data_IF_630769834771
#
_entry.id   IF_630769834771
#
_cell.length_a   1.000
_cell.length_b   1.000
_cell.length_c   1.000
_cell.angle_alpha   90.00
_cell.angle_beta   90.00
_cell.angle_gamma   90.00
#
_symmetry.space_group_name_H-M   'P 1'
#
loop_
_entity.id
_entity.type
_entity.pdbx_description
1 polymer ?
#
# COMPACT_ATOMS: atom_id res chain seq x y z
N UNK A 1 -4.96 -77.91 26.26
CA UNK A 1 -4.36 -76.21 26.51
C UNK A 1 -4.49 -75.66 25.21
N UNK A 2 -5.52 -74.99 24.61
CA UNK A 2 -5.65 -74.45 23.46
C UNK A 2 -5.33 -72.92 23.80
N UNK A 3 -4.48 -72.02 23.46
CA UNK A 3 -3.82 -71.09 22.97
C UNK A 3 -4.59 -70.28 22.21
N UNK A 4 -5.65 -69.23 22.58
CA UNK A 4 -6.09 -68.18 21.46
C UNK A 4 -5.37 -67.23 21.56
N UNK A 5 -5.06 -66.98 20.34
CA UNK A 5 -4.33 -65.62 19.77
C UNK A 5 -5.67 -64.65 19.59
N UNK A 6 -5.21 -63.96 20.18
CA UNK A 6 -5.97 -62.26 19.92
C UNK A 6 -5.08 -61.53 19.04
N UNK A 7 -5.62 -61.53 17.54
CA UNK A 7 -5.52 -59.93 17.32
C UNK A 7 -5.89 -59.15 17.21
N UNK A 8 -5.15 -58.33 17.62
CA UNK A 8 -5.84 -56.62 17.83
C UNK A 8 -5.18 -55.99 16.45
N UNK A 9 -6.15 -55.73 15.93
CA UNK A 9 -6.22 -54.92 14.74
C UNK A 9 -5.93 -53.34 14.56
N UNK A 10 -5.08 -52.87 14.97
CA UNK A 10 -5.02 -51.05 14.86
C UNK A 10 -5.11 -50.68 14.11
N UNK A 11 -6.89 -49.99 13.74
CA UNK A 11 -7.02 -49.01 12.19
C UNK A 11 -6.00 -47.70 13.10
N UNK A 12 -5.40 -47.50 12.12
CA UNK A 12 -5.07 -46.00 11.71
C UNK A 12 -5.53 -45.23 10.94
N UNK A 13 -6.52 -44.48 11.71
CA UNK A 13 -7.39 -43.18 11.16
C UNK A 13 -6.13 -42.28 10.57
N UNK A 14 -5.89 -42.36 9.30
CA UNK A 14 -5.20 -41.25 8.41
C UNK A 14 -6.66 -40.27 8.48
N UNK A 15 -6.15 -39.62 9.40
CA UNK A 15 -6.67 -38.22 9.08
C UNK A 15 -6.75 -37.37 7.84
N UNK A 16 -7.79 -37.27 7.24
CA UNK A 16 -7.24 -36.47 6.00
C UNK A 16 -7.60 -34.68 6.49
N UNK A 17 -6.11 -34.04 7.09
CA UNK A 17 -6.46 -32.99 6.65
C UNK A 17 -7.33 -32.13 5.32
N UNK A 18 -8.67 -32.00 5.44
CA UNK A 18 -8.97 -30.95 4.46
C UNK A 18 -7.87 -30.10 4.06
N UNK A 19 -8.16 -30.27 2.63
CA UNK A 19 -7.07 -29.27 2.27
C UNK A 19 -7.44 -27.53 2.55
N UNK A 20 -6.82 -26.70 3.21
CA UNK A 20 -6.99 -25.39 3.38
C UNK A 20 -7.19 -25.10 2.07
N UNK A 21 -8.92 -24.22 2.87
CA UNK A 21 -9.06 -23.45 1.40
C UNK A 21 -8.80 -21.67 1.63
N UNK A 22 -7.72 -21.59 0.13
CA UNK A 22 -6.68 -20.54 0.25
C UNK A 22 -7.69 -19.07 0.25
N UNK A 23 -8.80 -19.42 -0.24
CA UNK A 23 -9.90 -18.17 -0.38
C UNK A 23 -10.59 -17.96 0.82
N UNK A 24 -10.49 -18.83 1.73
CA UNK A 24 -11.59 -18.41 3.30
C UNK A 24 -10.83 -17.04 4.26
N UNK A 25 -11.28 -16.18 4.14
CA UNK A 25 -11.47 -15.42 5.24
C UNK A 25 -10.23 -15.63 5.91
N UNK A 26 -10.11 -16.85 7.17
CA UNK A 26 -9.01 -17.00 7.92
C UNK A 26 -7.57 -17.37 7.32
N UNK A 27 -7.56 -17.87 5.99
CA UNK A 27 -6.44 -17.72 5.33
C UNK A 27 -5.70 -16.66 4.88
N UNK A 28 -6.57 -15.62 3.95
CA UNK A 28 -6.15 -14.73 3.78
C UNK A 28 -5.82 -13.49 5.12
N UNK A 29 -6.45 -13.82 6.37
CA UNK A 29 -6.21 -12.82 7.27
C UNK A 29 -4.95 -13.20 7.64
N UNK A 30 -4.56 -14.51 7.76
CA UNK A 30 -3.32 -15.24 8.46
C UNK A 30 -2.15 -14.52 7.38
N UNK A 31 -2.24 -14.51 6.14
CA UNK A 31 -1.29 -13.68 4.81
C UNK A 31 -1.16 -12.07 5.53
N UNK A 32 -2.31 -11.32 5.58
CA UNK A 32 -2.19 -9.83 5.92
C UNK A 32 -1.50 -9.99 7.70
N UNK A 33 -1.64 -10.67 8.38
CA UNK A 33 -1.21 -10.51 9.74
C UNK A 33 0.56 -11.17 9.09
N UNK A 34 0.90 -11.86 8.58
CA UNK A 34 2.08 -12.33 8.13
C UNK A 34 2.86 -11.35 7.34
N UNK A 35 2.03 -10.35 6.93
CA UNK A 35 2.55 -9.04 6.35
C UNK A 35 2.83 -8.02 7.31
N UNK A 36 2.17 -8.11 7.85
CA UNK A 36 2.04 -7.17 9.34
C UNK A 36 3.10 -7.57 9.94
N UNK A 37 3.44 -8.79 10.33
CA UNK A 37 4.69 -9.38 11.42
C UNK A 37 6.11 -8.87 10.65
N UNK A 38 6.21 -8.48 9.65
CA UNK A 38 7.35 -7.63 8.93
C UNK A 38 7.68 -5.87 9.16
N UNK A 39 6.70 -5.30 9.72
CA UNK A 39 6.58 -4.11 10.85
C UNK A 39 6.91 -2.98 9.74
N UNK A 40 7.76 -2.69 9.47
CA UNK A 40 7.92 -1.34 8.41
C UNK A 40 7.97 -1.37 6.86
N UNK A 41 7.19 -1.40 6.09
CA UNK A 41 7.70 -1.65 4.76
C UNK A 41 7.82 -0.05 3.44
N UNK A 42 8.32 0.49 3.85
CA UNK A 42 8.96 1.46 3.46
C UNK A 42 10.29 0.65 2.40
N UNK A 43 10.00 1.35 1.34
CA UNK A 43 11.16 0.78 0.38
C UNK A 43 12.62 1.08 1.08
N UNK A 44 13.34 -0.11 0.60
CA UNK A 44 14.63 -0.81 1.00
C UNK A 44 14.92 -1.35 2.42
N UNK A 45 13.84 -0.79 3.04
CA UNK A 45 13.60 -1.39 4.43
C UNK A 45 14.07 -2.90 4.70
N UNK A 46 14.15 -3.36 5.87
CA UNK A 46 13.96 -4.58 6.18
C UNK A 46 12.93 -5.28 6.19
N UNK A 47 11.52 -4.46 6.40
CA UNK A 47 10.63 -5.00 5.90
C UNK A 47 9.90 -5.45 4.40
N UNK A 48 10.39 -4.51 3.45
CA UNK A 48 10.59 -4.24 2.37
C UNK A 48 11.00 -5.35 2.44
N UNK A 49 12.32 -5.52 2.34
CA UNK A 49 13.20 -6.82 1.95
C UNK A 49 12.98 -8.31 2.20
N UNK A 50 11.93 -8.47 3.83
CA UNK A 50 11.32 -9.75 4.21
C UNK A 50 10.09 -10.14 3.48
N UNK A 51 9.91 -8.98 3.11
CA UNK A 51 8.03 -8.87 2.03
C UNK A 51 8.49 -9.43 1.04
N UNK A 52 9.46 -8.97 0.13
CA UNK A 52 9.96 -9.87 -1.26
C UNK A 52 10.53 -10.64 -1.44
N UNK A 53 10.85 -11.32 0.27
CA UNK A 53 11.33 -12.62 0.06
C UNK A 53 10.39 -13.36 0.45
N UNK A 54 9.52 -13.10 1.40
CA UNK A 54 8.39 -14.25 1.34
C UNK A 54 7.10 -14.72 0.36
N UNK A 55 6.42 -12.76 -0.53
CA UNK A 55 6.05 -13.23 -1.47
C UNK A 55 6.98 -14.07 -2.59
N UNK A 56 8.27 -14.04 -2.63
CA UNK A 56 8.72 -14.88 -3.71
C UNK A 56 8.90 -16.65 -2.85
N UNK A 57 9.13 -16.50 -2.05
CA UNK A 57 8.51 -18.16 -1.13
C UNK A 57 7.30 -18.96 -1.36
N UNK A 58 6.14 -17.53 -1.49
CA UNK A 58 4.67 -18.40 -1.76
C UNK A 58 4.44 -18.64 -3.28
N UNK A 59 5.01 -17.80 -4.29
CA UNK A 59 4.50 -17.98 -5.50
C UNK A 59 5.62 -19.24 -5.98
N UNK A 60 7.11 -19.38 -5.51
CA UNK A 60 7.91 -20.35 -5.96
C UNK A 60 7.18 -21.68 -5.23
N UNK A 61 6.63 -21.48 -3.90
CA UNK A 61 5.57 -22.75 -3.40
C UNK A 61 4.78 -23.22 -4.02
N UNK A 62 4.28 -22.30 -4.76
CA UNK A 62 3.08 -22.39 -5.62
C UNK A 62 3.52 -23.16 -7.23
N UNK A 63 4.35 -23.32 -7.54
CA UNK A 63 4.81 -23.50 -8.57
C UNK A 63 5.49 -22.59 -9.63
N UNK A 64 5.56 -21.67 -9.19
CA UNK A 64 5.99 -20.48 -10.24
C UNK A 64 7.39 -20.04 -10.59
N UNK A 65 7.99 -19.90 -11.57
CA UNK A 65 9.46 -19.37 -11.53
C UNK A 65 9.65 -18.24 -11.53
N UNK A 66 10.72 -17.70 -10.12
CA UNK A 66 10.76 -16.68 -9.60
C UNK A 66 11.95 -16.16 -10.16
N UNK A 67 11.38 -14.67 -10.52
CA UNK A 67 12.72 -13.46 -11.12
C UNK A 67 12.37 -12.45 -10.35
N UNK A 68 13.79 -11.72 -9.89
CA UNK A 68 13.87 -10.90 -9.29
C UNK A 68 14.58 -9.90 -10.13
N UNK A 69 13.81 -8.10 -10.14
CA UNK A 69 14.20 -7.06 -11.16
C UNK A 69 14.75 -5.78 -9.72
N UNK A 70 15.75 -5.69 -9.76
CA UNK A 70 16.92 -5.04 -9.16
C UNK A 70 15.92 -3.31 -9.43
N UNK A 71 15.29 -2.69 -8.14
CA UNK A 71 14.65 -1.36 -8.23
C UNK A 71 15.96 -0.40 -7.64
N UNK A 72 16.39 0.76 -8.04
CA UNK A 72 17.10 1.68 -7.95
C UNK A 72 16.73 2.93 -7.28
N UNK A 73 15.99 3.46 -6.35
CA UNK A 73 16.25 4.70 -6.19
C UNK A 73 17.41 5.82 -6.06
N UNK A 74 17.43 7.03 -6.22
CA UNK A 74 18.26 7.92 -6.31
C UNK A 74 18.76 8.37 -5.24
N UNK A 75 17.55 8.86 -4.10
CA UNK A 75 17.52 9.36 -2.79
C UNK A 75 16.60 8.22 -2.02
N UNK A 76 16.66 8.83 -0.76
CA UNK A 76 15.56 8.38 0.28
C UNK A 76 15.86 8.61 1.69
N UNK A 77 15.45 9.72 2.38
CA UNK A 77 15.34 10.03 3.35
C UNK A 77 15.14 8.98 4.81
N UNK A 78 16.19 8.74 5.30
CA UNK A 78 15.92 7.93 6.48
C UNK A 78 15.63 8.74 7.62
N UNK A 79 14.47 8.14 8.46
CA UNK A 79 14.54 8.83 9.88
C UNK A 79 14.38 7.52 10.89
N UNK A 80 15.66 7.75 11.58
CA UNK A 80 15.81 6.96 13.07
C UNK A 80 15.30 6.98 13.82
N UNK A 81 15.41 8.70 14.26
CA UNK A 81 14.11 9.00 15.26
C UNK A 81 13.47 10.31 15.29
N UNK A 82 12.28 10.68 15.50
CA UNK A 82 11.85 12.16 15.24
C UNK A 82 11.05 11.97 16.29
N UNK A 83 11.16 13.04 17.26
CA UNK A 83 9.83 14.01 18.22
C UNK A 83 9.75 15.45 18.26
N UNK A 84 8.48 15.59 19.05
CA UNK A 84 8.17 16.58 19.12
C UNK A 84 8.05 16.90 20.70
N UNK A 85 8.33 18.30 21.54
CA UNK A 85 7.65 18.90 22.46
C UNK A 85 6.85 19.88 22.42
N UNK A 86 5.66 19.89 23.17
CA UNK A 86 5.01 21.36 23.22
C UNK A 86 4.71 21.08 24.50
N UNK A 87 4.78 23.07 25.64
CA UNK A 87 4.16 22.78 26.64
C UNK A 87 4.49 21.51 27.42
N UNK A 88 5.42 21.05 27.75
CA UNK A 88 5.69 19.98 29.00
C UNK A 88 5.45 18.55 28.32
N UNK A 89 4.62 18.76 26.95
CA UNK A 89 4.19 17.48 26.69
C UNK A 89 4.94 17.12 25.22
N UNK A 90 5.38 15.44 25.52
CA UNK A 90 5.92 14.74 24.12
C UNK A 90 4.63 14.72 23.13
N UNK A 91 4.91 15.12 21.64
CA UNK A 91 4.28 14.54 20.70
C UNK A 91 4.67 13.60 20.13
N UNK A 92 3.83 13.16 19.22
CA UNK A 92 4.53 11.84 18.03
C UNK A 92 4.47 13.14 17.12
N UNK A 93 5.86 12.93 16.20
CA UNK A 93 5.91 14.19 15.38
C UNK A 93 6.36 13.54 14.00
N UNK A 94 6.70 13.21 12.66
CA UNK A 94 7.25 12.80 11.43
C UNK A 94 8.09 14.47 10.69
N UNK A 95 8.73 14.21 10.08
CA UNK A 95 9.12 15.07 9.17
C UNK A 95 9.04 14.62 7.80
N UNK A 96 8.29 15.33 7.77
CA UNK A 96 8.18 15.77 5.79
C UNK A 96 9.05 15.58 5.09
N UNK A 97 8.57 14.57 4.24
CA UNK A 97 10.00 13.96 3.17
C UNK A 97 10.40 15.27 2.60
N UNK A 98 11.66 14.58 2.18
CA UNK A 98 12.83 15.40 1.41
C UNK A 98 13.39 16.76 2.63
N UNK A 99 13.43 16.73 3.78
CA UNK A 99 14.31 18.02 4.97
C UNK A 99 15.62 18.76 4.21
N UNK A 100 15.55 19.74 4.25
CA UNK A 100 17.02 20.29 3.75
C UNK A 100 17.82 19.00 3.88
N UNK A 101 19.18 19.07 3.25
CA UNK A 101 19.85 17.95 3.36
C UNK A 101 20.86 18.58 4.22
N UNK A 102 21.51 20.01 4.87
CA UNK A 102 22.66 20.18 5.64
C UNK A 102 21.21 19.98 7.63
N UNK A 103 19.88 19.87 7.06
CA UNK A 103 18.89 19.71 8.30
C UNK A 103 18.60 18.16 8.67
N UNK A 104 19.36 17.22 7.88
CA UNK A 104 18.93 15.63 8.25
C UNK A 104 18.69 15.46 9.44
N UNK A 105 19.32 16.00 10.08
CA UNK A 105 19.23 15.82 11.90
C UNK A 105 19.76 17.08 12.34
N UNK A 106 18.61 17.52 13.28
CA UNK A 106 18.99 18.41 13.78
C UNK A 106 17.83 18.39 15.31
N UNK A 107 18.31 19.36 16.04
CA UNK A 107 17.90 19.81 17.26
C UNK A 107 17.32 21.53 17.57
N UNK A 108 16.01 21.42 17.65
CA UNK A 108 15.43 23.12 17.35
C UNK A 108 14.92 22.92 18.34
N UNK A 109 14.52 23.95 19.43
CA UNK A 109 13.80 24.74 19.92
C UNK A 109 13.56 26.38 19.97
N UNK A 110 11.91 26.52 19.45
CA UNK A 110 11.82 28.02 19.60
C UNK A 110 10.08 28.13 19.31
N UNK A 111 9.81 29.58 20.24
CA UNK A 111 8.48 30.01 19.87
C UNK A 111 7.76 29.70 18.38
N UNK A 112 6.03 29.02 18.92
CA UNK A 112 5.34 28.92 17.72
C UNK A 112 4.50 30.00 16.91
N UNK A 113 4.34 30.28 16.47
CA UNK A 113 3.66 31.08 15.63
C UNK A 113 3.10 30.79 14.28
N UNK A 114 1.60 31.84 14.19
CA UNK A 114 0.76 31.14 13.03
C UNK A 114 0.80 32.28 12.00
N UNK A 115 1.33 33.36 12.20
CA UNK A 115 1.52 34.64 11.38
C UNK A 115 2.23 35.51 11.66
N UNK A 116 2.40 37.13 11.21
CA UNK A 116 3.39 37.98 11.64
C UNK A 116 4.64 37.48 11.31
N UNK A 117 5.55 38.06 11.98
CA UNK A 117 7.25 38.26 12.51
C UNK A 117 7.29 36.25 12.61
N UNK A 118 7.86 35.61 11.69
CA UNK A 118 8.17 34.54 11.89
C UNK A 118 9.85 33.59 12.17
N UNK A 119 10.27 35.15 11.90
CA UNK A 119 11.82 34.74 12.09
C UNK A 119 12.35 33.78 13.20
N UNK A 120 12.96 33.13 12.76
CA UNK A 120 13.77 32.60 13.94
C UNK A 120 12.06 31.66 14.65
N UNK A 121 11.20 31.50 14.38
CA UNK A 121 10.00 30.64 15.16
C UNK A 121 9.70 29.44 14.59
N UNK A 122 9.37 28.62 14.88
CA UNK A 122 8.22 27.74 14.29
C UNK A 122 6.82 28.51 13.98
N UNK A 123 6.93 28.12 12.55
CA UNK A 123 5.33 28.35 11.93
C UNK A 123 4.39 27.20 11.50
N UNK A 124 3.22 27.22 12.62
CA UNK A 124 2.34 26.38 12.24
C UNK A 124 1.29 26.94 11.00
N UNK A 125 1.19 25.77 10.74
CA UNK A 125 0.41 25.50 8.96
C UNK A 125 -0.53 24.23 9.31
N UNK A 126 -2.24 24.61 8.84
CA UNK A 126 -2.92 23.58 8.88
C UNK A 126 -3.25 23.76 7.55
N UNK A 127 -3.39 22.60 6.93
CA UNK A 127 -3.89 21.68 6.07
C UNK A 127 -5.04 21.05 5.57
N UNK A 128 -6.34 21.22 5.59
CA UNK A 128 -7.30 20.45 4.78
C UNK A 128 -7.17 18.98 4.39
N UNK A 129 -7.60 18.26 4.95
CA UNK A 129 -7.58 16.88 3.97
C UNK A 129 -7.80 16.88 2.89
N UNK A 130 -6.64 16.50 2.15
CA UNK A 130 -6.57 16.67 0.48
C UNK A 130 -6.53 14.63 0.04
N UNK A 131 -7.91 14.49 0.01
CA UNK A 131 -7.90 12.46 0.04
C UNK A 131 -6.72 12.42 -1.25
N UNK A 132 -5.98 12.79 -1.82
CA UNK A 132 -5.10 12.27 -2.79
C UNK A 132 -3.96 11.99 -2.58
N UNK A 133 -3.03 10.68 -2.78
CA UNK A 133 -2.02 9.90 -2.02
C UNK A 133 -0.79 10.90 -2.27
N UNK A 134 -1.02 11.49 -3.05
CA UNK A 134 0.63 13.00 -3.62
C UNK A 134 -0.39 14.27 -3.03
N UNK A 135 0.63 15.20 -2.94
CA UNK A 135 0.58 16.53 -2.31
C UNK A 135 -0.26 17.10 -3.41
N UNK A 136 -1.29 17.51 -3.19
CA UNK A 136 -1.75 18.57 -4.26
C UNK A 136 -1.11 19.43 -4.55
N UNK A 137 -1.18 20.46 -5.88
CA UNK A 137 -0.77 21.67 -5.90
C UNK A 137 -1.42 22.92 -4.48
N UNK A 138 -2.51 23.04 -4.32
CA UNK A 138 -2.78 23.72 -3.46
C UNK A 138 -2.07 23.44 -2.08
N UNK A 139 -1.81 22.36 -1.80
CA UNK A 139 -1.08 22.05 -0.35
C UNK A 139 0.02 22.68 -0.76
N UNK A 140 1.14 22.21 -1.69
CA UNK A 140 2.01 22.30 -1.91
C UNK A 140 2.37 24.22 -2.05
N UNK A 141 1.40 24.31 -2.81
CA UNK A 141 1.54 26.00 -2.86
C UNK A 141 1.77 26.71 -1.01
N UNK A 142 0.71 26.28 -0.45
CA UNK A 142 0.59 26.70 1.02
C UNK A 142 2.01 26.14 1.89
N UNK A 143 2.26 25.48 1.76
CA UNK A 143 3.71 24.69 2.73
C UNK A 143 5.13 25.69 1.94
N UNK A 144 4.87 26.02 0.36
CA UNK A 144 5.93 26.89 -0.02
C UNK A 144 6.34 28.16 -0.01
N UNK A 145 4.49 28.33 0.58
CA UNK A 145 3.91 30.39 0.67
C UNK A 145 5.27 29.96 2.40
N UNK A 146 4.99 29.48 3.09
CA UNK A 146 5.03 29.21 4.43
C UNK A 146 6.48 29.30 4.50
N UNK A 147 7.39 28.64 3.44
CA UNK A 147 8.94 28.19 3.86
C UNK A 147 9.33 29.65 3.34
N UNK A 148 8.67 30.29 2.13
CA UNK A 148 9.06 31.44 1.77
C UNK A 148 9.37 32.67 2.96
N UNK A 149 8.74 32.54 3.87
CA UNK A 149 8.82 33.44 4.90
C UNK A 149 9.85 33.16 5.80
N UNK A 150 10.38 32.03 5.40
CA UNK A 150 12.02 31.63 6.44
C UNK A 150 12.02 31.29 8.22
N UNK A 151 10.90 30.94 8.34
CA UNK A 151 10.85 30.26 9.44
C UNK A 151 11.73 29.02 10.13
N UNK A 152 12.49 29.23 11.32
CA UNK A 152 13.01 28.44 11.67
C UNK A 152 12.44 26.90 11.27
N UNK A 153 11.72 26.53 11.38
CA UNK A 153 10.81 25.33 10.93
C UNK A 153 9.48 25.33 10.71
N UNK A 154 8.80 24.64 10.22
CA UNK A 154 7.05 24.33 9.88
C UNK A 154 6.53 22.81 10.41
N UNK A 155 5.45 23.67 11.26
CA UNK A 155 4.71 22.66 12.42
C UNK A 155 3.94 22.11 11.09
N UNK A 156 3.25 21.13 10.76
CA UNK A 156 2.24 20.85 9.87
C UNK A 156 0.83 19.97 10.20
N UNK A 157 0.16 20.41 10.22
CA UNK A 157 -1.03 19.78 10.87
C UNK A 157 -2.03 19.85 9.66
N UNK A 158 -2.16 18.40 9.15
CA UNK A 158 -3.02 17.74 8.31
C UNK A 158 -4.63 17.24 8.89
N UNK A 159 -5.57 17.67 8.85
CA UNK A 159 -6.70 16.92 9.23
C UNK A 159 -6.90 15.94 8.24
N UNK A 160 -6.54 14.95 8.62
CA UNK A 160 -7.48 13.43 8.43
C UNK A 160 -8.04 12.37 8.82
N UNK A 161 -8.73 11.88 8.51
CA UNK A 161 -9.51 11.27 9.79
C UNK A 161 -8.92 10.17 10.83
N UNK A 162 -8.28 9.55 10.71
CA UNK A 162 -7.53 9.11 12.07
C UNK A 162 -6.71 10.40 12.88
N UNK A 163 -6.81 11.34 12.60
CA UNK A 163 -6.11 12.68 13.49
C UNK A 163 -4.67 11.97 13.82
N UNK A 164 -4.01 11.81 13.06
CA UNK A 164 -2.76 11.23 12.65
C UNK A 164 -1.90 11.74 11.86
N UNK A 165 -0.34 11.44 11.84
CA UNK A 165 0.84 12.35 11.17
C UNK A 165 0.71 11.29 9.67
N UNK A 166 0.19 12.08 8.45
CA UNK A 166 -0.36 11.71 7.41
C UNK A 166 1.12 12.01 6.59
N UNK A 167 1.42 10.88 5.80
CA UNK A 167 2.46 10.91 4.68
C UNK A 167 2.03 10.90 3.29
N UNK A 168 2.17 11.79 2.74
CA UNK A 168 2.13 12.02 0.84
C UNK A 168 2.60 11.29 -0.32
N UNK A 169 2.41 10.74 -1.01
CA UNK A 169 3.63 10.33 -1.94
C UNK A 169 4.65 11.00 -2.16
N UNK A 170 5.61 11.04 -2.55
CA UNK A 170 6.81 11.99 -3.68
C UNK A 170 7.39 11.10 -4.25
N UNK A 171 8.32 12.09 -5.24
CA UNK A 171 8.30 11.75 -6.36
C UNK A 171 10.21 11.64 -6.12
N UNK A 172 10.87 10.95 -7.06
CA UNK A 172 12.51 11.09 -6.59
C UNK A 172 12.71 13.02 -7.55
N UNK A 173 12.16 13.30 -8.49
CA UNK A 173 12.22 15.02 -8.94
C UNK A 173 11.74 16.27 -7.49
N UNK A 174 10.94 15.79 -7.07
CA UNK A 174 10.63 16.48 -5.66
C UNK A 174 11.82 17.26 -5.04
N UNK A 175 11.92 18.54 -5.09
CA UNK A 175 12.88 18.73 -4.43
C UNK A 175 12.78 19.05 -2.77
N UNK A 176 14.25 19.38 -1.64
CA UNK A 176 14.17 19.32 -0.50
C UNK A 176 13.44 20.91 -0.06
N UNK A 177 12.66 20.68 1.04
CA UNK A 177 12.12 21.99 1.50
C UNK A 177 12.76 22.87 1.58
N UNK A 178 12.82 23.71 1.47
CA UNK A 178 14.03 25.31 2.12
C UNK A 178 14.16 25.27 3.36
N UNK A 179 13.41 24.49 4.43
CA UNK A 179 13.50 24.57 6.01
C UNK A 179 12.55 23.46 6.16
N UNK A 180 13.10 22.61 7.80
CA UNK A 180 12.24 21.50 8.21
C UNK A 180 10.68 21.61 8.21
N UNK A 181 10.48 20.84 8.01
CA UNK A 181 8.82 20.44 7.69
C UNK A 181 8.52 19.12 8.98
N UNK A 182 7.91 19.92 9.80
CA UNK A 182 7.32 18.12 10.55
C UNK A 182 5.86 18.02 11.17
N UNK A 183 5.60 16.97 10.46
CA UNK A 183 4.44 16.52 10.74
C UNK A 183 3.58 16.17 11.88
N UNK A 184 2.27 16.51 12.24
CA UNK A 184 1.90 16.39 13.69
C UNK A 184 0.34 15.71 13.50
N UNK A 185 -0.06 15.14 14.23
CA UNK A 185 -1.24 14.45 14.71
C UNK A 185 -2.49 15.72 14.72
N UNK A 186 -3.55 16.24 14.00
CA UNK A 186 -4.63 16.78 14.54
C UNK A 186 -5.08 16.39 16.38
N UNK A 187 -5.11 15.22 16.51
CA UNK A 187 -5.01 14.61 18.03
C UNK A 187 -3.71 15.48 18.81
N UNK A 188 -3.47 16.41 18.32
CA UNK A 188 -1.82 17.02 19.09
C UNK A 188 -2.82 18.20 19.32
N UNK A 189 -3.34 18.68 18.77
CA UNK A 189 -4.01 20.54 18.59
C UNK A 189 -4.27 21.34 19.87
N UNK A 190 -4.55 20.73 20.81
CA UNK A 190 -4.53 21.33 22.06
C UNK A 190 -3.30 21.54 22.66
N UNK A 191 -2.19 21.16 22.39
CA UNK A 191 -0.87 20.79 22.86
C UNK A 191 -0.59 21.87 22.45
N UNK A 192 0.21 22.62 21.06
CA UNK A 192 0.33 23.42 20.24
C UNK A 192 -0.59 24.46 21.05
N UNK A 193 -2.08 24.23 20.99
CA UNK A 193 -2.42 25.90 20.94
C UNK A 193 -2.37 26.41 22.41
N UNK A 194 -2.05 25.39 23.65
CA UNK A 194 -1.28 25.66 24.56
C UNK A 194 -0.08 26.48 24.79
N UNK A 195 1.22 25.46 24.10
CA UNK A 195 1.99 26.38 23.50
C UNK A 195 2.27 27.82 23.12
N UNK A 196 1.49 27.80 22.12
CA UNK A 196 1.29 29.33 21.34
C UNK A 196 0.43 30.40 22.24
N UNK A 197 -0.57 29.69 23.67
CA UNK A 197 -1.06 31.24 24.25
C UNK A 197 -0.21 31.27 25.33
N UNK A 198 0.78 30.25 25.54
CA UNK A 198 1.74 30.38 26.50
C UNK A 198 3.20 31.30 26.26
N UNK A 199 3.24 30.90 24.94
CA UNK A 199 5.00 31.32 24.21
C UNK A 199 5.94 30.76 24.79
N UNK A 200 5.64 29.02 25.29
CA UNK A 200 6.37 28.48 26.02
C UNK A 200 6.92 27.43 24.40
N UNK A 201 8.29 27.31 24.32
CA UNK A 201 8.95 26.79 23.22
C UNK A 201 8.09 25.58 22.53
N UNK A 202 8.16 25.34 21.64
CA UNK A 202 8.00 24.16 20.91
C UNK A 202 9.67 23.21 20.51
N UNK A 203 9.69 22.24 20.85
CA UNK A 203 10.99 21.47 20.37
C UNK A 203 11.21 20.14 19.48
N UNK A 204 11.69 20.54 18.08
CA UNK A 204 11.66 19.06 17.11
C UNK A 204 12.97 18.95 17.68
N UNK A 205 13.24 16.94 18.18
CA UNK A 205 14.82 16.73 17.83
C UNK A 205 14.44 15.41 16.86
N UNK A 206 15.11 15.62 15.60
CA UNK A 206 15.22 14.56 14.56
C UNK A 206 16.73 13.59 14.55
N UNK A 207 16.77 12.61 14.01
CA UNK A 207 17.88 11.97 13.83
C UNK A 207 17.31 11.10 12.73
N UNK A 208 18.05 11.62 11.50
CA UNK A 208 18.04 11.08 9.83
C UNK A 208 19.63 11.16 9.23
N UNK A 209 18.90 10.73 8.22
CA UNK A 209 20.05 10.78 6.69
C UNK A 209 19.30 10.53 5.62
N UNK A 210 20.34 11.21 4.90
CA UNK A 210 19.92 10.81 3.18
C UNK A 210 20.65 9.65 2.78
N UNK A 211 19.59 8.59 2.25
CA UNK A 211 20.67 7.16 1.57
C UNK A 211 20.65 7.30 -0.03
N UNK A 212 22.15 7.33 -0.64
CA UNK A 212 21.88 7.16 -1.65
C UNK A 212 21.63 5.99 -2.67
N UNK A 213 21.29 5.42 -3.90
CA UNK A 213 21.41 4.45 -4.42
C UNK A 213 20.39 3.62 -4.06
N UNK A 214 19.42 3.79 -3.33
CA UNK A 214 18.66 2.54 -2.35
C UNK A 214 18.37 1.59 -3.25
N UNK A 215 18.39 0.39 -2.63
CA UNK A 215 18.08 -0.60 -3.40
C UNK A 215 16.74 -1.36 -2.86
N UNK A 216 16.25 -1.79 -3.66
CA UNK A 216 15.47 -2.67 -3.26
C UNK A 216 14.84 -3.58 -4.77
N UNK A 217 13.77 -4.41 -4.96
CA UNK A 217 13.45 -5.26 -5.77
C UNK A 217 11.61 -4.80 -6.64
N UNK A 218 11.66 -6.10 -7.37
CA UNK A 218 9.98 -6.37 -7.58
C UNK A 218 10.50 -7.82 -7.80
N UNK A 219 9.14 -8.54 -7.22
CA UNK A 219 9.12 -10.05 -7.11
C UNK A 219 8.43 -9.88 -8.62
N UNK A 220 9.15 -11.11 -9.95
CA UNK A 220 8.10 -11.32 -10.81
C UNK A 220 8.21 -12.76 -10.78
N UNK A 221 7.15 -13.71 -10.99
CA UNK A 221 7.04 -14.57 -11.42
C UNK A 221 5.93 -15.22 -12.29
N UNK A 222 6.30 -16.48 -13.24
CA UNK A 222 5.58 -16.82 -14.44
C UNK A 222 5.45 -18.26 -14.22
N UNK A 223 4.76 -18.62 -15.28
CA UNK A 223 3.96 -19.97 -15.58
C UNK A 223 4.76 -19.63 -16.79
N UNK A 224 4.40 -21.00 -16.94
CA UNK A 224 5.48 -21.85 -18.16
C UNK A 224 5.03 -20.80 -19.72
N UNK A 225 5.94 -20.45 -20.81
CA UNK A 225 5.33 -19.79 -21.72
C UNK A 225 4.32 -20.49 -22.31
N UNK A 226 3.57 -20.21 -23.60
CA UNK A 226 2.79 -21.23 -24.16
C UNK A 226 1.76 -22.12 -24.11
N UNK A 227 1.37 -21.38 -22.86
CA UNK A 227 0.28 -22.28 -21.95
C UNK A 227 -0.99 -21.43 -22.47
N UNK A 228 -1.45 -21.37 -23.32
CA UNK A 228 -2.92 -19.75 -23.47
C UNK A 228 -2.28 -18.34 -23.46
N UNK A 229 -3.39 -17.54 -23.59
CA UNK A 229 -3.40 -16.25 -23.40
C UNK A 229 -2.73 -15.62 -22.09
N UNK A 230 -1.88 -14.56 -22.24
CA UNK A 230 -1.25 -14.01 -21.43
C UNK A 230 -2.24 -12.93 -20.38
N UNK A 231 -1.69 -13.32 -18.97
CA UNK A 231 -2.78 -12.31 -18.32
C UNK A 231 -1.93 -11.65 -16.91
N UNK A 232 -1.62 -10.58 -17.12
CA UNK A 232 -0.75 -10.05 -16.06
C UNK A 232 -1.63 -9.80 -14.36
N UNK A 233 -0.94 -9.86 -13.30
CA UNK A 233 -1.49 -9.57 -11.93
C UNK A 233 -0.17 -8.93 -11.38
N UNK A 234 -0.76 -7.71 -10.55
CA UNK A 234 0.37 -6.91 -9.64
C UNK A 234 -0.69 -6.69 -8.68
N UNK A 235 0.54 -6.01 -7.81
CA UNK A 235 0.08 -5.85 -6.63
C UNK A 235 1.15 -4.36 -5.92
N UNK A 236 1.27 -3.89 -5.28
CA UNK A 236 2.20 -3.17 -4.93
C UNK A 236 2.62 -3.41 -3.16
N UNK A 237 3.53 -3.40 -2.95
CA UNK A 237 3.76 -4.19 -1.52
C UNK A 237 4.92 -3.32 -0.46
N UNK A 238 5.27 -1.97 -0.95
CA UNK A 238 5.90 -0.99 0.25
C UNK A 238 4.68 0.15 0.38
N UNK A 239 5.18 0.70 1.35
CA UNK A 239 4.14 1.80 2.22
C UNK A 239 4.85 2.54 3.18
N UNK A 240 4.43 3.78 3.36
CA UNK A 240 5.10 4.71 4.58
C UNK A 240 5.59 3.74 5.76
N UNK A 241 4.61 3.42 6.41
CA UNK A 241 4.45 3.24 7.81
C UNK A 241 4.61 1.60 7.70
N UNK A 242 3.63 0.68 8.38
CA UNK A 242 3.17 -0.83 8.70
C UNK A 242 2.24 -1.05 7.56
N UNK A 243 1.31 0.07 6.87
CA UNK A 243 0.58 -0.02 5.94
C UNK A 243 -0.29 -1.19 5.55
N UNK A 244 -0.76 -2.13 6.85
CA UNK A 244 -1.19 -3.18 7.09
C UNK A 244 -2.71 -3.28 5.99
N UNK A 245 -3.35 -2.57 6.75
CA UNK A 245 -4.28 -2.47 5.55
C UNK A 245 -4.40 -2.19 4.23
N UNK A 246 -3.41 -1.11 3.97
CA UNK A 246 -3.41 -0.55 2.85
C UNK A 246 -2.59 -1.35 1.86
N UNK A 247 -1.87 -2.55 2.42
CA UNK A 247 -1.32 -3.43 1.18
C UNK A 247 -1.56 -4.81 1.43
N UNK A 248 -2.05 -5.19 2.73
CA UNK A 248 -1.47 -6.39 3.12
C UNK A 248 -2.93 -7.19 2.14
N UNK A 249 -3.88 -6.84 2.41
CA UNK A 249 -5.36 -7.13 1.49
C UNK A 249 -5.14 -7.28 0.06
N UNK A 250 -4.58 -6.21 -0.64
CA UNK A 250 -3.94 -6.80 -1.78
C UNK A 250 -2.57 -8.13 -2.22
N UNK A 251 -2.01 -8.17 -1.37
CA UNK A 251 -1.26 -9.29 -1.42
C UNK A 251 -1.47 -10.14 -0.85
N UNK A 252 -2.76 -10.50 -0.14
CA UNK A 252 -3.05 -11.73 0.29
C UNK A 252 -4.35 -12.02 -0.76
N UNK A 253 -4.84 -11.15 -1.58
CA UNK A 253 -5.85 -11.34 -2.84
C UNK A 253 -4.83 -11.79 -4.21
N UNK A 254 -3.75 -11.43 -4.21
CA UNK A 254 -2.82 -11.88 -5.40
C UNK A 254 -2.20 -12.98 -4.88
N UNK A 255 -1.81 -13.38 -3.94
CA UNK A 255 -0.99 -15.00 -3.50
C UNK A 255 -2.43 -15.94 -3.23
N UNK A 256 -3.83 -15.69 -2.99
CA UNK A 256 -4.60 -16.31 -3.40
C UNK A 256 -5.05 -16.65 -4.71
N UNK A 257 -5.05 -15.85 -5.88
CA UNK A 257 -5.00 -16.17 -7.06
C UNK A 257 -4.47 -16.63 -7.76
N UNK A 258 -3.11 -16.37 -7.00
CA UNK A 258 -2.04 -17.20 -7.69
C UNK A 258 -1.61 -18.73 -7.03
N UNK A 259 -2.10 -18.89 -5.81
CA UNK A 259 -2.19 -20.14 -5.49
C UNK A 259 -3.48 -21.04 -6.06
N UNK A 260 -4.66 -20.40 -6.28
CA UNK A 260 -5.51 -20.98 -7.05
C UNK A 260 -5.24 -21.47 -8.45
N UNK A 261 -4.51 -20.43 -9.13
CA UNK A 261 -4.64 -21.04 -10.27
C UNK A 261 -3.51 -21.86 -11.11
N UNK A 262 -3.06 -21.94 -9.82
CA UNK A 262 -2.00 -23.00 -9.71
C UNK A 262 -2.63 -24.56 -9.55
N UNK A 263 -3.39 -24.48 -8.01
CA UNK A 263 -3.76 -25.32 -8.25
C UNK A 263 -4.81 -26.11 -8.65
N UNK A 264 -5.51 -25.47 -9.36
CA UNK A 264 -6.50 -25.67 -10.82
C UNK A 264 -6.04 -25.60 -12.15
N UNK A 265 -4.47 -25.45 -12.09
CA UNK A 265 -4.04 -25.61 -13.51
C UNK A 265 -4.37 -24.49 -14.53
N UNK A 266 -4.77 -23.62 -14.14
CA UNK A 266 -5.50 -22.62 -15.02
C UNK A 266 -4.56 -22.25 -16.76
N UNK A 267 -5.12 -23.25 -18.27
CA UNK A 267 -4.51 -23.33 -19.02
C UNK A 267 -3.88 -21.68 -19.70
N UNK A 268 -3.22 -20.84 -18.80
CA UNK A 268 -3.00 -19.02 -19.17
C UNK A 268 -1.33 -18.84 -18.62
N UNK A 269 -0.90 -18.16 -19.19
CA UNK A 269 0.93 -17.80 -18.84
C UNK A 269 0.37 -16.64 -18.38
N UNK A 270 0.53 -17.09 -16.99
CA UNK A 270 0.49 -16.27 -15.72
C UNK A 270 1.47 -15.12 -15.24
N UNK A 271 2.08 -13.89 -15.43
CA UNK A 271 2.84 -13.28 -15.29
C UNK A 271 2.58 -12.18 -13.85
N UNK A 272 3.15 -12.68 -13.04
CA UNK A 272 2.61 -12.25 -11.45
C UNK A 272 3.93 -10.81 -10.48
N UNK A 273 3.79 -10.08 -10.91
CA UNK A 273 4.23 -9.31 -10.28
C UNK A 273 4.04 -8.19 -8.78
N UNK A 274 4.99 -8.41 -7.91
CA UNK A 274 4.67 -7.27 -6.74
C UNK A 274 5.98 -6.19 -6.63
N UNK A 275 5.15 -5.16 -6.70
CA UNK A 275 6.07 -4.04 -7.36
C UNK A 275 6.51 -3.06 -6.09
N UNK A 276 8.09 -2.91 -6.19
CA UNK A 276 8.53 -1.72 -4.93
C UNK A 276 8.88 -0.07 -5.22
N UNK A 277 8.38 0.50 -4.56
CA UNK A 277 8.49 2.10 -4.47
C UNK A 277 7.58 2.84 -4.95
N UNK A 278 6.41 1.81 -4.89
CA UNK A 278 4.79 2.50 -4.88
C UNK A 278 4.93 3.94 -4.29
N UNK A 279 5.65 4.43 -3.34
CA UNK A 279 5.05 5.69 -2.75
C UNK A 279 6.23 6.84 -3.12
N UNK A 280 7.11 6.62 -3.81
CA UNK A 280 8.01 6.91 -4.47
C UNK A 280 8.21 7.14 -5.80
N UNK A 281 7.15 7.80 -6.37
CA UNK A 281 6.68 7.65 -8.05
C UNK A 281 6.56 6.55 -8.59
N UNK A 282 6.32 5.34 -7.88
CA UNK A 282 5.92 3.89 -9.03
C UNK A 282 6.82 3.41 -9.55
N UNK A 283 8.43 3.84 -9.18
CA UNK A 283 9.57 3.28 -9.74
C UNK A 283 9.65 1.89 -10.09
N UNK A 284 8.97 0.76 -9.02
CA UNK A 284 9.11 -0.42 -9.56
C UNK A 284 8.07 -0.97 -10.71
N UNK A 285 6.95 -0.48 -11.06
CA UNK A 285 5.58 -0.63 -11.84
C UNK A 285 6.55 0.46 -13.16
N UNK A 286 6.80 1.18 -13.24
CA UNK A 286 7.56 2.28 -14.05
C UNK A 286 8.83 1.58 -15.08
N UNK A 287 9.48 0.83 -13.76
CA UNK A 287 10.79 -0.22 -14.36
C UNK A 287 10.00 -1.60 -15.17
N UNK A 288 9.18 -2.38 -14.55
CA UNK A 288 8.53 -3.08 -14.66
C UNK A 288 8.08 -3.08 -16.38
N UNK A 289 6.97 -2.01 -16.64
CA UNK A 289 6.38 -1.83 -17.64
C UNK A 289 7.50 -1.51 -19.12
N UNK A 290 9.09 -0.91 -18.68
CA UNK A 290 9.76 -0.78 -19.24
C UNK A 290 10.36 -1.71 -20.07
N UNK A 291 10.75 -2.58 -19.12
CA UNK A 291 11.79 -3.96 -18.89
C UNK A 291 11.60 -5.45 -18.85
N UNK A 292 10.06 -5.27 -18.62
CA UNK A 292 9.81 -6.60 -17.60
C UNK A 292 8.78 -6.75 -18.42
N UNK A 293 7.73 -6.25 -18.59
CA UNK A 293 6.19 -6.76 -18.68
C UNK A 293 6.31 -7.17 -20.44
N UNK A 294 4.93 -8.50 -20.38
CA UNK A 294 4.60 -8.78 -21.86
C UNK A 294 4.27 -7.41 -22.64
N UNK A 295 4.04 -7.95 -24.09
CA UNK A 295 3.85 -6.69 -24.39
C UNK A 295 2.13 -6.09 -24.73
N UNK A 296 1.81 -5.26 -24.43
CA UNK A 296 0.15 -4.65 -24.60
C UNK A 296 -0.61 -5.41 -25.64
N UNK A 297 -0.26 -5.70 -26.83
CA UNK A 297 -0.81 -6.38 -27.98
C UNK A 297 -0.85 -8.13 -27.53
N UNK A 298 0.18 -9.02 -27.03
CA UNK A 298 0.68 -9.87 -26.31
C UNK A 298 -0.46 -10.41 -24.93
N UNK A 299 -0.70 -8.97 -24.25
CA UNK A 299 -1.47 -9.64 -23.07
C UNK A 299 -2.94 -9.57 -23.10
N UNK A 300 -3.63 -10.64 -22.93
CA UNK A 300 -4.92 -10.39 -23.20
C UNK A 300 -5.86 -9.68 -21.74
N UNK A 301 -5.20 -9.98 -20.28
CA UNK A 301 -5.92 -9.08 -19.42
C UNK A 301 -4.61 -8.33 -18.38
N UNK A 302 -5.04 -7.68 -17.59
CA UNK A 302 -4.16 -7.25 -16.50
C UNK A 302 -5.34 -6.82 -15.16
N UNK A 303 -4.99 -7.85 -14.19
CA UNK A 303 -5.80 -7.41 -12.72
C UNK A 303 -4.39 -6.83 -11.97
N UNK A 304 -5.29 -5.95 -11.23
CA UNK A 304 -4.27 -5.25 -10.16
C UNK A 304 -4.52 -5.14 -9.14
N UNK A 305 -4.47 -5.53 -7.69
CA UNK A 305 -4.57 -5.31 -6.55
C UNK A 305 -4.15 -3.83 -5.81
N UNK A 306 -4.35 -3.05 -6.18
CA UNK A 306 -3.99 -1.80 -5.43
C UNK A 306 -4.21 -1.33 -3.87
N UNK A 307 -4.41 -0.52 -3.65
CA UNK A 307 -5.05 0.39 -2.06
C UNK A 307 -6.07 -0.56 -1.32
N UNK A 308 -6.40 -0.76 -0.09
CA UNK A 308 -7.70 -0.73 0.54
C UNK A 308 -8.48 -1.58 0.04
N UNK A 309 -8.11 -2.71 -0.57
CA UNK A 309 -8.62 -3.49 -1.60
C UNK A 309 -10.46 -4.52 -0.50
N UNK A 310 -9.91 -4.06 0.98
CA UNK A 310 -10.71 -5.16 2.05
C UNK A 310 -10.39 -4.08 3.23
N UNK A 311 -11.01 -3.11 3.45
CA UNK A 311 -10.41 -2.69 4.98
C UNK A 311 -12.06 -1.46 5.63
N UNK A 312 -12.09 -1.95 6.61
CA UNK A 312 -13.75 -1.79 7.27
C UNK A 312 -13.76 -0.26 6.89
N UNK A 313 -14.81 -0.01 6.66
CA UNK A 313 -15.44 1.38 7.16
C UNK A 313 -16.04 1.80 8.35
N UNK A 314 -15.75 3.67 8.46
CA UNK A 314 -15.57 3.74 10.43
C UNK A 314 -16.77 4.71 10.01
N UNK A 315 -17.69 4.50 9.93
CA UNK A 315 -19.37 5.79 10.39
C UNK A 315 -19.49 5.77 11.82
N UNK A 316 -19.34 7.05 12.28
CA UNK A 316 -19.95 7.46 13.70
C UNK A 316 -18.90 6.56 14.66
N UNK A 317 -17.32 6.41 14.74
CA UNK A 317 -16.72 5.57 15.37
C UNK A 317 -16.89 4.17 15.34
N UNK A 318 -17.89 3.55 14.78
CA UNK A 318 -18.54 1.89 14.53
C UNK A 318 -17.62 1.33 13.50
N UNK A 319 -16.92 0.27 13.56
CA UNK A 319 -16.23 -0.79 12.34
C UNK A 319 -17.79 -1.15 11.43
N UNK A 320 -18.02 -1.14 10.17
CA UNK A 320 -18.76 -1.78 10.12
C UNK A 320 -18.37 -2.72 7.91
N UNK A 321 -18.60 -3.93 7.68
CA UNK A 321 -17.74 -4.35 6.67
C UNK A 321 -18.52 -3.83 5.11
N UNK A 322 -19.35 -2.66 5.32
CA UNK A 322 -19.73 -1.72 4.50
C UNK A 322 -18.27 -1.18 3.73
N UNK A 323 -17.82 -1.54 2.23
CA UNK A 323 -16.80 -0.69 2.16
C UNK A 323 -17.15 0.87 2.35
N UNK A 324 -16.06 1.38 2.41
CA UNK A 324 -15.84 3.02 2.07
C UNK A 324 -16.45 3.08 0.99
N UNK A 325 -16.60 4.63 1.35
CA UNK A 325 -17.02 5.16 -0.49
C UNK A 325 -16.26 5.77 -1.38
N UNK A 326 -14.87 5.38 -0.78
CA UNK A 326 -13.10 5.48 -1.17
C UNK A 326 -12.93 4.18 -1.33
N UNK A 327 -13.56 3.11 -1.87
CA UNK A 327 -13.00 1.90 -2.37
C UNK A 327 -13.92 1.69 -3.88
N UNK A 328 -13.29 1.86 -4.92
CA UNK A 328 -12.88 1.92 -6.43
C UNK A 328 -12.66 0.42 -7.03
N UNK A 329 -13.69 -0.17 -7.32
CA UNK A 329 -12.97 -1.24 -8.62
C UNK A 329 -12.85 -0.22 -10.16
N UNK A 330 -12.06 -0.66 -10.61
CA UNK A 330 -11.00 0.51 -11.23
C UNK A 330 -10.85 -0.54 -12.42
N UNK A 331 -11.59 -0.40 -13.65
CA UNK A 331 -11.84 -0.79 -15.19
C UNK A 331 -11.69 -0.15 -16.05
N UNK A 332 -10.98 -1.05 -17.38
CA UNK A 332 -11.34 -0.97 -18.65
C UNK A 332 -12.88 -0.84 -19.10
N UNK A 333 -13.33 0.15 -20.03
CA UNK A 333 -15.06 0.10 -20.56
C UNK A 333 -15.06 -1.83 -20.80
N UNK A 334 -14.25 -2.18 -21.25
CA UNK A 334 -14.03 -3.48 -21.72
C UNK A 334 -14.42 -4.74 -20.63
N UNK A 335 -14.09 -4.48 -19.47
CA UNK A 335 -14.22 -5.56 -18.26
C UNK A 335 -15.42 -5.15 -17.73
N UNK A 336 -16.40 -4.16 -18.08
CA UNK A 336 -17.51 -3.71 -17.03
C UNK A 336 -18.54 -5.27 -17.37
N UNK A 337 -19.10 -5.76 -18.17
CA UNK A 337 -20.10 -7.25 -18.20
C UNK A 337 -18.57 -8.03 -17.24
N UNK A 338 -17.78 -8.27 -17.51
CA UNK A 338 -17.15 -9.53 -16.65
C UNK A 338 -17.54 -8.84 -15.04
N UNK A 339 -16.77 -7.51 -14.50
CA UNK A 339 -16.67 -7.40 -13.45
C UNK A 339 -18.17 -7.47 -12.55
N UNK A 340 -18.89 -7.15 -13.63
CA UNK A 340 -20.41 -6.96 -13.28
C UNK A 340 -21.34 -8.85 -12.74
N UNK A 341 -20.85 -9.37 -13.32
CA UNK A 341 -21.01 -10.82 -13.02
C UNK A 341 -19.75 -11.58 -11.87
N UNK A 342 -19.15 -11.10 -12.02
CA UNK A 342 -17.20 -11.36 -11.09
C UNK A 342 -17.86 -10.68 -9.47
N UNK A 343 -18.09 -9.50 -9.29
CA UNK A 343 -17.97 -8.64 -8.05
C UNK A 343 -19.18 -7.82 -7.85
N UNK A 344 -20.54 -9.17 -8.05
CA UNK A 344 -22.08 -9.13 -7.10
C UNK A 344 -22.15 -9.41 -5.82
N UNK A 345 -20.89 -9.52 -4.92
CA UNK A 345 -21.22 -9.60 -3.36
C UNK A 345 -20.02 -8.39 -3.11
N UNK A 346 -19.31 -7.70 -3.66
CA UNK A 346 -18.11 -6.43 -3.22
C UNK A 346 -18.98 -5.37 -3.85
N UNK A 347 -19.31 -4.29 -3.01
CA UNK A 347 -19.92 -3.19 -2.71
C UNK A 347 -18.31 -2.03 -3.15
N UNK A 348 -18.39 -1.51 -4.82
CA UNK A 348 -17.01 -0.73 -4.38
C UNK A 348 -18.22 0.15 -5.49
N UNK A 349 -17.68 1.29 -5.60
CA UNK A 349 -18.04 2.67 -6.85
C UNK A 349 -17.05 1.97 -8.04
N UNK A 350 -17.63 1.91 -8.99
CA UNK A 350 -17.01 1.61 -10.09
C UNK A 350 -16.65 2.91 -10.98
N UNK A 351 -15.40 2.60 -11.60
CA UNK A 351 -14.46 4.45 -11.92
C UNK A 351 -14.02 3.18 -12.95
N UNK A 352 -14.75 3.24 -14.29
CA UNK A 352 -14.60 2.89 -16.01
C UNK A 352 -13.81 4.07 -16.27
N UNK A 353 -12.78 3.19 -16.55
CA UNK A 353 -11.75 4.46 -17.21
C UNK A 353 -11.60 4.71 -18.74
N UNK A 354 -11.86 6.11 -19.14
CA UNK A 354 -11.66 6.08 -20.36
C UNK A 354 -10.68 6.98 -20.95
N UNK A 355 -9.78 7.88 -19.94
CA UNK A 355 -8.71 8.56 -19.94
C UNK A 355 -7.40 8.53 -18.82
N UNK A 356 -7.39 8.30 -17.68
CA UNK A 356 -6.91 7.96 -16.70
C UNK A 356 -7.00 6.93 -15.71
N UNK A 357 -6.35 5.93 -15.08
CA UNK A 357 -6.90 5.47 -14.41
C UNK A 357 -6.43 6.03 -12.85
N UNK A 358 -6.26 5.32 -11.85
CA UNK A 358 -5.76 5.60 -10.47
C UNK A 358 -4.67 4.63 -10.02
N UNK A 359 -3.80 4.77 -8.96
CA UNK A 359 -2.65 4.47 -8.80
C UNK A 359 -1.85 3.76 -9.82
N UNK A 360 -0.93 2.88 -9.92
CA UNK A 360 0.02 1.56 -10.73
C UNK A 360 -0.76 1.58 -11.99
N UNK A 361 -2.67 1.49 -11.86
CA UNK A 361 -3.39 0.74 -13.17
C UNK A 361 -3.13 2.46 -14.19
N UNK A 362 -2.88 3.39 -13.72
CA UNK A 362 -2.26 4.36 -14.52
C UNK A 362 -1.46 4.57 -15.52
N UNK A 363 -0.03 3.73 -14.74
CA UNK A 363 1.05 3.79 -15.45
C UNK A 363 0.72 2.62 -16.35
N UNK A 364 -0.29 1.15 -16.33
CA UNK A 364 -0.45 0.57 -16.95
C UNK A 364 -1.59 0.99 -18.25
N UNK A 365 -2.34 1.55 -17.85
CA UNK A 365 -3.31 2.71 -18.82
C UNK A 365 -2.74 3.16 -20.29
N UNK A 366 -1.60 4.15 -19.59
CA UNK A 366 -0.86 4.73 -20.17
C UNK A 366 0.26 4.05 -21.26
N UNK A 367 0.49 2.45 -20.62
CA UNK A 367 1.30 1.65 -21.23
C UNK A 367 0.29 1.18 -22.43
N UNK A 368 -0.62 1.65 -22.44
CA UNK A 368 -1.20 0.67 -23.66
C UNK A 368 -2.12 -0.34 -23.69
N UNK A 369 -2.50 -1.04 -22.30
CA UNK A 369 -3.16 -2.38 -21.85
C UNK A 369 -4.50 -1.84 -22.25
N UNK A 370 -5.31 -2.37 -22.92
CA UNK A 370 -6.37 -2.38 -23.69
C UNK A 370 -7.09 -3.43 -22.22
N UNK A 371 -6.76 -3.83 -21.65
CA UNK A 371 -8.06 -4.68 -21.10
C UNK A 371 -7.32 -5.09 -19.45
N UNK A 372 -7.86 -4.23 -18.60
CA UNK A 372 -7.79 -4.01 -16.91
C UNK A 372 -9.03 -3.90 -16.16
N UNK A 373 -8.73 -4.88 -14.90
CA UNK A 373 -9.53 -4.45 -13.62
C UNK A 373 -8.80 -4.40 -12.49
N UNK A 374 -9.13 -3.74 -11.42
CA UNK A 374 -7.95 -3.86 -10.58
C UNK A 374 -9.16 -3.22 -9.06
N UNK A 375 -8.93 -3.53 -7.92
CA UNK A 375 -9.24 -2.48 -6.87
C UNK A 375 -8.23 -1.74 -6.02
N UNK A 376 -8.75 -0.17 -5.94
CA UNK A 376 -7.93 0.61 -5.53
C UNK A 376 -8.88 1.51 -4.33
N UNK A 377 -8.13 1.73 -3.23
CA UNK A 377 -9.49 2.83 -1.80
C UNK A 377 -8.17 3.30 -1.00
N UNK A 378 -9.15 4.15 -0.22
CA UNK A 378 -8.69 4.68 1.21
C UNK A 378 -9.52 3.94 2.47
N UNK A 379 -8.69 4.19 3.32
CA UNK A 379 -9.92 3.89 4.48
C UNK A 379 -8.67 4.63 5.12
N UNK A 380 -9.91 4.55 6.99
CA UNK A 380 -9.53 5.92 7.54
C UNK A 380 -8.32 6.28 8.05
N UNK A 381 -7.39 5.21 8.22
CA UNK A 381 -5.64 5.07 8.57
C UNK A 381 -5.11 5.37 7.36
N UNK A 382 -5.33 5.01 6.03
CA UNK A 382 -4.60 4.90 5.17
C UNK A 382 -3.40 6.48 5.21
N UNK A 383 -2.07 5.76 5.03
CA UNK A 383 -1.03 6.17 4.90
C UNK A 383 -0.78 7.01 6.51
N UNK A 384 -0.78 6.37 7.55
CA UNK A 384 -0.83 6.86 9.20
C UNK A 384 -0.39 5.80 9.32
N UNK A 385 0.43 6.20 10.56
CA UNK A 385 0.72 4.88 11.56
C UNK A 385 0.48 4.23 12.12
N UNK A 386 -1.44 4.92 12.08
CA UNK A 386 -2.19 3.85 13.15
C UNK A 386 -2.97 2.73 11.74
N UNK A 387 -2.08 2.31 10.62
CA UNK A 387 -2.94 1.45 9.92
C UNK A 387 -2.25 0.23 10.35
N UNK A 388 -2.85 -0.82 10.72
CA UNK A 388 -2.88 -1.98 11.49
C UNK A 388 -3.79 -2.89 11.25
N UNK A 389 -3.46 -4.16 11.77
CA UNK A 389 -4.51 -5.20 11.74
C UNK A 389 -6.05 -5.15 12.34
N UNK A 390 -6.36 -4.42 12.48
CA UNK A 390 -7.32 -3.79 12.81
C UNK A 390 -8.74 -3.30 12.30
N UNK A 391 -7.62 -2.86 11.20
CA UNK A 391 -8.86 -1.89 10.05
C UNK A 391 -9.14 -3.13 9.19
N UNK A 392 -8.99 -4.16 8.87
CA UNK A 392 -9.02 -5.54 8.26
C UNK A 392 -9.67 -6.65 8.81
N UNK A 393 -10.22 -7.68 7.99
CA UNK A 393 -11.10 -8.70 8.92
C UNK A 393 -11.21 -9.89 7.63
N UNK A 394 -11.34 -11.44 8.61
CA UNK A 394 -11.90 -12.41 7.49
C UNK A 394 -12.90 -12.53 6.58
N UNK A 395 -14.08 -11.34 7.33
CA UNK A 395 -15.37 -11.40 6.33
C UNK A 395 -15.40 -10.61 5.56
N UNK A 396 -14.24 -9.53 5.80
CA UNK A 396 -14.35 -8.45 4.50
C UNK A 396 -13.25 -9.24 3.06
N UNK A 397 -12.55 -10.20 3.47
CA UNK A 397 -11.29 -10.49 2.80
C UNK A 397 -11.67 -11.31 1.97
N UNK A 398 -12.31 -12.46 1.97
CA UNK A 398 -12.80 -13.21 1.21
C UNK A 398 -13.97 -13.07 -0.02
N UNK A 399 -15.04 -11.88 0.33
CA UNK A 399 -15.32 -11.86 -0.76
C UNK A 399 -14.90 -11.43 -1.73
N UNK A 400 -13.82 -10.09 -1.40
CA UNK A 400 -12.92 -9.89 -2.54
C UNK A 400 -12.12 -10.68 -3.29
N UNK A 401 -11.50 -11.76 -2.73
CA UNK A 401 -10.80 -12.84 -2.96
C UNK A 401 -11.47 -13.37 -4.01
N UNK A 402 -12.48 -13.96 -3.44
CA UNK A 402 -13.40 -14.75 -4.50
C UNK A 402 -13.94 -14.13 -5.79
N UNK A 403 -14.42 -12.86 -6.09
CA UNK A 403 -14.52 -11.87 -6.71
C UNK A 403 -13.53 -12.02 -7.66
N UNK A 404 -11.91 -11.57 -7.19
CA UNK A 404 -11.31 -11.67 -8.08
C UNK A 404 -11.02 -12.77 -8.75
N UNK A 405 -10.91 -14.22 -8.20
CA UNK A 405 -10.65 -15.39 -8.80
C UNK A 405 -12.06 -16.19 -9.80
N UNK A 406 -12.84 -15.51 -9.32
CA UNK A 406 -13.91 -16.09 -10.66
C UNK A 406 -13.62 -15.32 -11.66
N UNK A 407 -13.31 -13.61 -11.51
CA UNK A 407 -13.22 -13.00 -12.68
C UNK A 407 -11.85 -13.40 -13.51
N UNK A 408 -10.99 -13.84 -12.85
CA UNK A 408 -9.19 -14.57 -13.81
C UNK A 408 -9.79 -15.83 -14.00
N UNK A 409 -10.99 -16.59 -13.36
CA UNK A 409 -11.40 -17.96 -14.54
C UNK A 409 -12.31 -17.77 -15.34
N UNK A 410 -12.98 -16.89 -15.53
CA UNK A 410 -13.91 -16.31 -16.57
C UNK A 410 -12.75 -15.72 -17.41
N UNK A 411 -11.94 -14.99 -17.11
CA UNK A 411 -10.86 -14.89 -18.67
C UNK A 411 -10.21 -15.88 -18.90
N UNK A 412 -9.81 -16.65 -18.13
CA UNK A 412 -8.88 -17.54 -18.90
C UNK A 412 -10.09 -18.83 -19.87
N UNK A 413 -11.39 -18.98 -19.39
CA UNK A 413 -12.12 -19.84 -19.99
C UNK A 413 -12.62 -19.08 -21.26
N UNK A 414 -13.00 -17.87 -21.05
CA UNK A 414 -13.73 -16.99 -22.17
C UNK A 414 -12.66 -16.04 -23.10
N UNK A 415 -11.34 -16.24 -23.11
CA UNK A 415 -10.14 -15.56 -23.68
C UNK A 415 -10.78 -13.90 -23.77
N UNK A 416 -11.05 -13.59 -25.06
CA UNK A 416 -11.42 -12.31 -25.50
C UNK A 416 -12.68 -11.85 -25.78
N UNK A 417 -13.52 -12.85 -25.73
CA UNK A 417 -14.96 -12.94 -25.23
C UNK A 417 -15.22 -12.36 -23.76
N UNK A 418 -14.51 -12.70 -22.82
CA UNK A 418 -14.41 -11.97 -21.88
C UNK A 418 -14.52 -9.83 -21.25
N UNK A 419 -14.47 -9.53 -22.67
CA UNK A 419 -14.17 -8.07 -22.87
C UNK A 419 -14.99 -7.74 -23.94
N UNK A 420 -16.16 -8.48 -24.06
CA UNK A 420 -16.61 -8.01 -25.36
C UNK A 420 -18.33 -7.49 -24.80
#
# INVERSE_FOLDING_TARGET
MRLILIATMAVLMVGQTAAKDVLSGASLYADVARYASFGLHRFGSPGDRATADWIAGELSGAGYAIRFQPVVLGRQYVVERASAEAAGTAVEATPFWWPPEDKASFHLSAPLARDGDVAGKILWVDLPFDRGAYLGPAHRAAISEAAAKKPAAILLMIGNPADDRFAYNVTQEDAPWPVPVMVVGARARATFERALASGAPVTFDVTGHYERNVSGRNVIAETGIGRGPTIVVSTPMTGWYSCVCERGPGIANFLALARTAAAEKWPAHFVFIATAGHEIGHGGMELFLKDGAPAPKETLAWIHFGSSNACYAFAEGARTVRPEEERFLVLSKSAVALTDEAFTAVAAKRLVTEKQAVGELRDVHAAGYANFLGMAGRHQTFHTPADDLTATGPEILEPVARAFVDAGRKIVERGDAAFK
#
